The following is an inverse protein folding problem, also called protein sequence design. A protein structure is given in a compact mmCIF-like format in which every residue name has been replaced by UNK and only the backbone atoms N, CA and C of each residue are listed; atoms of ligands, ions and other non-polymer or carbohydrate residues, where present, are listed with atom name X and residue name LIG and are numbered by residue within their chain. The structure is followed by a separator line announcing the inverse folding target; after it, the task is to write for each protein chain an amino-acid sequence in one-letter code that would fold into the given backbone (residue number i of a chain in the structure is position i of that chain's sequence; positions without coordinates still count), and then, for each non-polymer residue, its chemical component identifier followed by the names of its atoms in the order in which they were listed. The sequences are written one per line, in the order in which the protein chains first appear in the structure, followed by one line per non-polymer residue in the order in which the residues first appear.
data_IF_889197829722
#
_entry.id   IF_889197829722
#
_cell.length_a   1.000
_cell.length_b   1.000
_cell.length_c   1.000
_cell.angle_alpha   90.00
_cell.angle_beta   90.00
_cell.angle_gamma   90.00
#
_symmetry.space_group_name_H-M   'P 1'
#
loop_
_entity.id
_entity.type
_entity.pdbx_description
1 polymer ?
#
# COMPACT_ATOMS: atom_id res chain seq x y z
N UNK A 1 -8.82 17.18 5.14
CA UNK A 1 -7.84 15.83 5.55
C UNK A 1 -8.04 16.53 7.35
N UNK A 2 -8.00 15.21 8.12
CA UNK A 2 -7.82 14.81 9.49
C UNK A 2 -6.64 15.58 10.26
N UNK A 3 -6.54 15.89 11.39
CA UNK A 3 -4.89 16.11 11.81
C UNK A 3 -4.11 15.26 11.53
N UNK A 4 -4.73 13.21 11.91
CA UNK A 4 -3.80 12.36 12.10
C UNK A 4 -3.34 11.92 10.61
N UNK A 5 -4.45 12.29 9.77
CA UNK A 5 -3.67 12.27 8.01
C UNK A 5 -2.33 13.12 8.10
N UNK A 6 -2.41 14.33 8.19
CA UNK A 6 -1.35 15.14 7.86
C UNK A 6 -0.17 15.02 8.88
N UNK A 7 -0.38 15.04 10.05
CA UNK A 7 0.78 13.42 10.86
C UNK A 7 1.49 12.81 10.04
N UNK A 8 0.64 11.41 9.67
CA UNK A 8 0.89 10.65 8.86
C UNK A 8 1.65 10.87 7.25
N UNK A 9 1.28 12.02 6.50
CA UNK A 9 1.75 12.26 5.26
C UNK A 9 3.08 12.88 5.81
N UNK A 10 3.30 14.06 6.65
CA UNK A 10 4.68 14.58 7.35
C UNK A 10 5.41 13.36 7.38
N UNK A 11 5.34 12.70 8.02
CA UNK A 11 6.07 11.68 8.34
C UNK A 11 6.74 10.50 7.33
N UNK A 12 5.68 10.21 6.07
CA UNK A 12 6.17 9.64 5.60
C UNK A 12 6.98 10.60 3.98
N UNK A 13 7.00 12.09 4.10
CA UNK A 13 7.46 12.70 3.21
C UNK A 13 8.79 13.15 3.35
N UNK A 14 9.09 13.02 5.18
CA UNK A 14 10.37 13.21 5.77
C UNK A 14 11.05 11.65 5.31
N UNK A 15 10.47 10.73 5.17
CA UNK A 15 11.18 9.52 5.12
C UNK A 15 11.25 9.46 3.77
N UNK A 16 10.74 9.77 3.16
CA UNK A 16 11.27 9.22 1.51
C UNK A 16 12.54 10.54 1.30
N UNK A 17 12.54 12.15 1.74
CA UNK A 17 13.31 13.12 1.62
C UNK A 17 14.58 12.40 2.36
N UNK A 18 14.58 12.01 3.28
CA UNK A 18 15.97 11.19 4.37
C UNK A 18 16.29 10.11 3.53
N UNK A 19 16.07 9.36 2.37
CA UNK A 19 16.47 8.59 1.82
C UNK A 19 17.02 8.73 0.75
N UNK A 20 16.14 10.21 0.33
CA UNK A 20 16.53 10.89 -0.92
C UNK A 20 16.01 10.03 -1.97
N UNK A 21 14.53 9.85 -2.13
CA UNK A 21 14.14 8.56 -2.59
C UNK A 21 13.49 9.56 -4.29
N UNK A 22 13.42 9.44 -5.53
CA UNK A 22 13.40 10.33 -6.44
C UNK A 22 11.57 10.63 -6.46
N UNK A 23 10.92 11.06 -5.22
CA UNK A 23 9.80 11.50 -5.07
C UNK A 23 9.62 12.65 -4.88
N UNK A 24 8.58 14.02 -5.42
CA UNK A 24 8.46 15.54 -5.79
C UNK A 24 6.82 15.30 -4.99
N UNK A 25 6.99 16.15 -3.88
CA UNK A 25 5.82 16.19 -3.22
C UNK A 25 5.40 17.34 -3.47
N UNK A 26 3.85 17.49 -3.59
CA UNK A 26 3.28 18.72 -3.35
C UNK A 26 3.34 20.14 -4.89
N UNK A 27 3.24 18.59 -6.09
CA UNK A 27 3.41 19.51 -7.14
C UNK A 27 1.92 19.97 -7.29
N UNK A 28 0.95 19.64 -6.90
CA UNK A 28 -0.59 20.60 -7.08
C UNK A 28 -0.30 21.73 -6.53
N UNK A 29 0.47 22.12 -5.81
CA UNK A 29 0.85 23.70 -5.37
C UNK A 29 0.95 24.95 -6.81
N UNK A 30 2.09 23.93 -7.35
CA UNK A 30 2.53 24.32 -8.71
C UNK A 30 2.22 24.52 -9.87
N UNK A 31 1.81 22.79 -10.09
CA UNK A 31 1.02 22.32 -11.80
C UNK A 31 -0.29 22.05 -11.24
N UNK A 32 -1.20 22.42 -12.60
CA UNK A 32 -2.61 22.21 -12.24
C UNK A 32 -2.61 20.51 -12.61
N UNK A 33 -3.42 20.04 -12.58
CA UNK A 33 -4.10 18.60 -12.14
C UNK A 33 -3.55 18.55 -13.58
N UNK A 34 -4.34 18.95 -14.42
CA UNK A 34 -3.93 18.51 -16.21
C UNK A 34 -2.28 18.66 -16.62
N UNK A 35 -1.69 19.89 -15.91
CA UNK A 35 -0.24 19.70 -15.93
C UNK A 35 0.56 18.72 -15.85
N UNK A 36 -0.11 18.09 -14.56
CA UNK A 36 0.88 17.02 -13.48
C UNK A 36 0.57 15.89 -14.67
N UNK A 37 -0.99 15.40 -14.96
CA UNK A 37 -1.52 13.98 -16.03
C UNK A 37 -0.25 14.02 -17.38
N UNK A 38 -0.37 15.20 -17.75
CA UNK A 38 0.07 15.09 -19.43
C UNK A 38 1.60 15.13 -19.18
N UNK A 39 2.59 15.20 -17.90
CA UNK A 39 3.81 15.28 -18.24
C UNK A 39 3.89 14.21 -17.15
N UNK A 40 3.09 13.01 -16.97
CA UNK A 40 3.08 11.69 -16.60
C UNK A 40 3.39 10.91 -17.66
N UNK A 41 4.27 10.07 -17.67
CA UNK A 41 4.75 9.07 -18.48
C UNK A 41 3.39 7.03 -17.84
N UNK A 42 2.97 7.32 -16.66
CA UNK A 42 2.02 6.33 -16.04
C UNK A 42 1.63 7.27 -15.15
N UNK A 43 0.22 6.61 -14.03
CA UNK A 43 0.13 7.04 -13.24
C UNK A 43 -0.20 5.95 -12.29
N UNK A 44 -0.09 6.15 -10.89
CA UNK A 44 0.03 5.27 -9.73
C UNK A 44 -0.96 5.54 -8.91
N UNK A 45 -1.53 4.75 -9.03
CA UNK A 45 -2.61 4.39 -7.08
C UNK A 45 -2.00 3.80 -6.12
N UNK A 46 -2.24 4.17 -4.82
CA UNK A 46 -1.69 3.25 -3.36
C UNK A 46 -3.03 2.94 -2.92
N UNK A 47 -3.93 3.20 -3.26
CA UNK A 47 -5.05 3.26 -2.53
C UNK A 47 -5.29 1.85 -2.28
N UNK A 48 -5.88 1.23 -1.01
CA UNK A 48 -6.38 -0.23 -0.53
C UNK A 48 -7.83 -0.44 -0.50
N UNK A 49 -8.28 0.91 -0.83
CA UNK A 49 -9.98 0.97 -0.42
C UNK A 49 -10.24 2.36 -1.54
N UNK A 50 -11.10 2.41 -2.01
CA UNK A 50 -11.67 2.64 -3.14
C UNK A 50 -13.16 3.33 -3.56
N UNK A 51 -13.85 4.85 -2.98
CA UNK A 51 -15.17 4.90 -3.57
C UNK A 51 -15.54 4.73 -4.73
N UNK A 52 -14.85 5.47 -5.11
CA UNK A 52 -15.68 5.73 -7.08
C UNK A 52 -14.88 4.93 -8.03
N UNK A 53 -13.46 4.87 -7.53
CA UNK A 53 -12.25 4.76 -8.47
C UNK A 53 -12.28 5.74 -9.97
N UNK A 54 -12.03 7.15 -9.28
CA UNK A 54 -12.16 7.76 -10.88
C UNK A 54 -10.70 7.75 -11.39
N UNK A 55 -9.48 7.34 -10.66
CA UNK A 55 -8.18 7.37 -10.78
C UNK A 55 -7.83 6.12 -12.39
N UNK A 56 -8.77 5.36 -12.16
CA UNK A 56 -9.39 4.55 -13.20
C UNK A 56 -9.66 4.78 -14.41
N UNK A 57 -10.68 5.36 -14.28
CA UNK A 57 -11.33 6.46 -15.51
C UNK A 57 -9.72 7.76 -16.14
N UNK A 58 -9.33 8.57 -15.26
CA UNK A 58 -8.54 9.30 -15.52
C UNK A 58 -7.59 8.81 -16.37
N UNK A 59 -6.87 7.74 -16.19
CA UNK A 59 -5.58 6.83 -16.70
C UNK A 59 -6.13 6.79 -18.20
N UNK A 60 -7.45 6.03 -18.35
CA UNK A 60 -7.73 6.39 -19.82
C UNK A 60 -7.97 7.66 -20.71
N UNK A 61 -8.59 7.98 -19.78
CA UNK A 61 -9.01 9.96 -20.80
C UNK A 61 -7.73 10.68 -20.89
N UNK A 62 -6.75 10.26 -19.93
CA UNK A 62 -5.04 11.05 -20.72
C UNK A 62 -4.48 9.51 -21.55
N UNK A 63 -4.58 8.86 -21.68
CA UNK A 63 -3.91 7.05 -22.25
C UNK A 63 -2.85 6.90 -21.76
N UNK A 64 -2.70 6.56 -20.40
CA UNK A 64 -1.90 6.71 -20.44
C UNK A 64 -1.95 5.27 -18.83
N UNK A 65 -1.01 4.63 -18.64
CA UNK A 65 -1.03 3.23 -18.08
C UNK A 65 -0.69 3.47 -16.98
N UNK A 66 -2.29 2.68 -15.72
CA UNK A 66 -2.29 3.01 -14.30
C UNK A 66 -1.52 1.70 -13.48
N UNK A 67 -0.65 1.89 -12.83
CA UNK A 67 0.00 0.84 -12.05
C UNK A 67 -0.76 0.98 -10.70
N UNK A 68 -0.71 0.20 -9.37
CA UNK A 68 -1.42 0.07 -8.27
C UNK A 68 -2.01 -1.38 -7.89
N UNK A 69 -2.96 -0.93 -7.06
CA UNK A 69 -3.72 -2.05 -6.60
C UNK A 69 -4.35 -2.23 -7.58
N UNK A 70 -5.30 -3.57 -7.80
CA UNK A 70 -6.04 -4.27 -8.31
C UNK A 70 -7.54 -4.20 -7.04
N UNK A 71 -8.66 -3.56 -7.45
CA UNK A 71 -9.64 -3.64 -5.97
C UNK A 71 -10.53 -4.30 -7.03
N UNK A 72 -11.18 -5.54 -6.91
CA UNK A 72 -11.94 -6.30 -7.29
C UNK A 72 -13.30 -5.38 -7.47
N UNK A 73 -13.89 -5.37 -6.04
CA UNK A 73 -15.27 -4.32 -5.92
C UNK A 73 -15.19 -3.40 -6.88
N UNK A 74 -14.21 -3.05 -7.50
CA UNK A 74 -14.58 -1.62 -8.20
C UNK A 74 -13.90 -2.02 -9.75
N UNK A 75 -12.99 -2.50 -9.59
CA UNK A 75 -12.14 -2.68 -11.13
C UNK A 75 -12.61 -3.65 -12.08
N UNK A 76 -13.81 -4.28 -11.84
CA UNK A 76 -14.61 -5.73 -12.16
C UNK A 76 -15.70 -5.02 -12.99
N UNK A 77 -16.04 -3.90 -12.83
CA UNK A 77 -17.00 -2.69 -13.56
C UNK A 77 -16.31 -2.53 -14.18
N UNK A 78 -15.23 -1.63 -14.57
CA UNK A 78 -14.43 -1.30 -15.63
C UNK A 78 -14.21 -2.37 -16.55
N UNK A 79 -13.01 -3.46 -15.98
CA UNK A 79 -12.95 -4.24 -16.85
C UNK A 79 -14.01 -5.14 -17.61
N UNK A 80 -15.09 -5.52 -17.23
CA UNK A 80 -16.29 -5.44 -17.89
C UNK A 80 -16.80 -4.80 -19.05
N UNK A 81 -16.33 -3.41 -18.69
CA UNK A 81 -16.75 -2.81 -19.66
C UNK A 81 -16.01 -1.87 -20.60
N UNK A 82 -14.77 -3.05 -20.52
CA UNK A 82 -13.54 -2.93 -21.71
C UNK A 82 -12.46 -1.72 -21.35
N UNK A 83 -12.32 -1.69 -20.19
CA UNK A 83 -10.90 -0.95 -19.71
C UNK A 83 -9.89 -2.18 -19.45
N UNK A 84 -8.82 -1.74 -20.04
CA UNK A 84 -7.49 -2.31 -19.79
C UNK A 84 -6.60 -1.91 -18.27
N UNK A 85 -6.81 -2.39 -17.74
CA UNK A 85 -6.28 -2.79 -16.16
C UNK A 85 -5.13 -3.89 -16.06
N UNK A 86 -4.61 -4.41 -17.00
CA UNK A 86 -3.77 -5.46 -16.61
C UNK A 86 -2.24 -4.76 -15.74
N UNK A 87 -1.74 -4.04 -15.70
CA UNK A 87 -1.08 -3.08 -14.88
C UNK A 87 -1.13 -3.35 -13.65
N UNK A 88 -2.42 -3.50 -13.45
CA UNK A 88 -2.59 -3.68 -11.52
C UNK A 88 -2.11 -4.87 -11.14
N UNK A 89 -1.49 -4.92 -10.13
CA UNK A 89 -1.14 -6.34 -9.38
C UNK A 89 -2.33 -6.21 -7.87
N UNK A 90 -2.11 -7.46 -7.87
CA UNK A 90 -3.42 -8.42 -6.61
C UNK A 90 -2.97 -8.02 -5.15
N UNK A 91 -1.34 -8.80 -5.19
CA UNK A 91 -0.72 -8.27 -3.72
C UNK A 91 0.91 -8.07 -4.23
N UNK A 92 1.19 -7.79 -3.29
CA UNK A 92 3.01 -7.14 -3.05
C UNK A 92 3.77 -8.44 -2.08
N UNK A 93 4.02 -9.10 -2.82
CA UNK A 93 4.82 -9.85 -1.69
C UNK A 93 6.23 -9.80 -1.18
N UNK A 94 6.26 -10.05 0.61
CA UNK A 94 7.09 -9.55 1.28
C UNK A 94 7.52 -11.24 1.36
N UNK A 95 8.75 -11.45 1.98
CA UNK A 95 8.89 -12.89 2.22
C UNK A 95 9.38 -12.27 3.55
N UNK A 96 8.74 -13.17 4.47
CA UNK A 96 8.71 -12.96 6.10
C UNK A 96 9.63 -13.15 6.71
N UNK A 97 11.02 -13.77 6.00
CA UNK A 97 12.39 -13.63 6.16
C UNK A 97 12.83 -12.72 6.24
N UNK A 98 12.47 -11.19 5.59
CA UNK A 98 13.22 -10.03 5.73
C UNK A 98 13.50 -9.25 7.26
N UNK A 99 12.13 -9.62 8.03
CA UNK A 99 11.45 -9.22 9.61
C UNK A 99 11.69 -10.36 10.26
N UNK A 100 11.44 -11.22 10.29
CA UNK A 100 11.47 -12.64 10.95
C UNK A 100 9.71 -13.01 11.50
N UNK A 101 9.02 -13.82 11.67
CA UNK A 101 7.63 -14.26 11.58
C UNK A 101 7.40 -13.45 13.29
N UNK A 102 7.54 -13.89 13.72
CA UNK A 102 7.65 -13.13 15.28
C UNK A 102 7.09 -11.62 15.43
N UNK A 103 8.14 -11.08 14.66
CA UNK A 103 8.27 -9.34 15.09
C UNK A 103 7.11 -9.38 13.84
N UNK A 104 7.05 -9.61 12.78
CA UNK A 104 5.54 -9.21 12.20
C UNK A 104 4.36 -9.64 12.03
N UNK A 105 4.56 -10.70 13.42
CA UNK A 105 3.05 -11.21 13.87
C UNK A 105 3.10 -10.29 15.08
N UNK A 106 3.93 -9.74 16.33
CA UNK A 106 3.96 -9.19 17.21
C UNK A 106 3.71 -7.44 16.98
N UNK A 107 3.92 -6.99 15.83
CA UNK A 107 3.50 -5.70 15.44
C UNK A 107 2.35 -5.59 15.14
N UNK A 108 1.78 -6.44 14.31
CA UNK A 108 0.29 -6.80 13.37
C UNK A 108 -0.63 -6.59 14.37
N UNK A 109 -0.37 -8.03 15.37
CA UNK A 109 -1.68 -8.00 16.28
C UNK A 109 -1.33 -7.15 17.30
N UNK A 110 -0.60 -6.55 17.76
CA UNK A 110 -0.46 -5.18 18.79
C UNK A 110 -1.38 -4.50 18.11
N UNK A 111 -0.73 -4.29 17.13
CA UNK A 111 -1.88 -2.76 16.01
C UNK A 111 -3.17 -3.06 15.81
N UNK A 112 -3.81 -4.12 15.64
CA UNK A 112 -4.80 -4.73 15.27
C UNK A 112 -5.72 -4.18 17.13
N UNK A 113 -5.03 -5.15 18.00
CA UNK A 113 -5.38 -5.10 19.38
C UNK A 113 -5.35 -3.75 19.97
N UNK A 114 -4.76 -2.29 19.56
CA UNK A 114 -4.86 -0.56 19.71
C UNK A 114 -6.35 -0.57 19.09
N UNK A 115 -6.37 -1.09 17.65
CA UNK A 115 -6.97 -0.56 17.06
C UNK A 115 -8.94 -1.16 17.25
N UNK A 116 -9.12 -2.28 17.77
CA UNK A 116 -10.33 -2.94 18.34
C UNK A 116 -10.74 -2.41 19.94
N UNK A 117 -9.46 -2.38 20.47
CA UNK A 117 -9.27 -1.55 22.40
C UNK A 117 -10.29 -0.39 22.32
N UNK A 118 -10.14 0.06 21.39
CA UNK A 118 -11.49 1.33 21.47
C UNK A 118 -12.65 1.03 21.10
N UNK A 119 -13.37 0.16 20.44
CA UNK A 119 -14.41 -0.69 20.17
C UNK A 119 -14.79 -1.88 20.90
N UNK A 120 -15.26 -1.77 22.04
CA UNK A 120 -16.04 -2.96 23.05
C UNK A 120 -15.38 -4.31 22.16
N UNK A 121 -14.22 -4.75 21.95
CA UNK A 121 -13.96 -6.39 21.60
C UNK A 121 -13.77 -7.35 22.25
N UNK A 122 -14.70 -8.43 21.75
CA UNK A 122 -14.61 -9.81 22.70
C UNK A 122 -13.15 -10.32 22.19
N UNK A 123 -12.91 -11.43 23.02
CA UNK A 123 -11.83 -12.03 23.45
C UNK A 123 -11.82 -13.10 22.21
N UNK A 124 -12.75 -13.60 21.93
CA UNK A 124 -13.37 -14.44 20.63
C UNK A 124 -12.88 -13.78 18.88
N UNK A 125 -12.62 -12.27 19.16
CA UNK A 125 -12.59 -11.58 17.73
C UNK A 125 -10.79 -11.34 17.83
N UNK A 126 -10.07 -11.75 18.94
CA UNK A 126 -8.65 -11.48 19.17
C UNK A 126 -7.92 -12.68 19.28
N UNK A 127 -9.00 -13.98 19.41
CA UNK A 127 -8.78 -15.47 18.43
C UNK A 127 -8.96 -15.41 17.27
N UNK A 128 -9.63 -14.80 16.51
CA UNK A 128 -10.04 -15.27 15.34
C UNK A 128 -8.78 -14.58 14.55
N UNK A 129 -8.39 -13.24 15.24
CA UNK A 129 -7.32 -12.51 14.68
C UNK A 129 -5.85 -13.55 14.42
N UNK A 130 -5.35 -13.99 15.80
CA UNK A 130 -4.42 -14.82 15.98
C UNK A 130 -4.25 -16.06 15.22
N UNK A 131 -5.61 -16.72 14.66
CA UNK A 131 -5.51 -17.99 13.65
C UNK A 131 -5.69 -17.58 12.78
N UNK A 132 -6.01 -16.24 12.41
CA UNK A 132 -5.94 -15.83 10.47
C UNK A 132 -4.59 -15.26 10.43
N UNK A 133 -4.07 -14.70 11.29
CA UNK A 133 -2.68 -14.10 11.21
C UNK A 133 -1.46 -15.32 11.35
N UNK A 134 -1.50 -16.22 12.08
CA UNK A 134 -0.82 -17.48 12.17
C UNK A 134 -0.85 -17.69 10.43
N UNK A 135 -2.17 -18.35 10.14
CA UNK A 135 -2.26 -19.01 8.86
C UNK A 135 -1.45 -17.95 7.84
N UNK A 136 -1.77 -16.92 7.73
CA UNK A 136 -0.84 -16.10 6.63
C UNK A 136 0.48 -16.20 6.96
N UNK A 137 1.18 -16.04 7.91
CA UNK A 137 2.23 -16.13 8.22
C UNK A 137 2.76 -17.24 7.93
N UNK A 138 2.13 -17.96 8.10
CA UNK A 138 2.87 -20.07 7.38
C UNK A 138 2.84 -20.11 6.03
N UNK A 139 2.30 -19.15 5.09
CA UNK A 139 3.08 -19.28 3.67
C UNK A 139 4.15 -18.87 3.58
N UNK A 140 5.20 -18.27 4.72
CA UNK A 140 6.85 -17.65 4.15
C UNK A 140 6.29 -16.15 3.68
N UNK A 141 5.39 -16.20 3.19
CA UNK A 141 5.44 -14.28 3.05
C UNK A 141 4.01 -13.75 3.12
N UNK A 142 3.75 -12.42 3.09
CA UNK A 142 3.22 -11.28 3.71
C UNK A 142 2.73 -10.06 2.70
N UNK A 143 1.50 -10.19 2.21
CA UNK A 143 0.94 -8.89 1.72
C UNK A 143 2.15 -7.73 2.12
N UNK A 144 2.30 -6.59 1.25
CA UNK A 144 3.08 -5.40 2.22
C UNK A 144 2.17 -4.64 2.58
N UNK A 145 0.66 -4.29 2.31
CA UNK A 145 -0.39 -3.73 2.19
C UNK A 145 -0.83 -4.15 3.98
N UNK A 146 -0.18 -5.40 3.80
CA UNK A 146 -0.83 -5.73 5.46
C UNK A 146 0.14 -5.56 6.87
N UNK A 147 1.35 -4.77 6.04
CA UNK A 147 2.08 -4.15 7.37
C UNK A 147 1.59 -3.04 7.78
N UNK A 148 2.25 -2.85 9.18
CA UNK A 148 2.00 -2.05 9.63
C UNK A 148 3.34 -0.44 8.90
N UNK A 149 3.26 0.71 9.01
CA UNK A 149 3.72 2.07 8.77
C UNK A 149 5.17 1.29 9.19
N UNK A 150 5.35 0.87 10.65
CA UNK A 150 6.93 0.85 11.18
C UNK A 150 7.27 -0.19 10.25
N UNK A 151 7.20 -1.51 9.66
CA UNK A 151 7.25 -2.63 9.23
C UNK A 151 7.51 -2.07 7.91
N UNK A 152 6.38 -1.40 6.99
CA UNK A 152 6.82 -0.88 5.77
C UNK A 152 7.89 -0.13 5.65
N UNK A 153 8.18 0.90 6.58
CA UNK A 153 9.62 1.55 6.04
C UNK A 153 10.40 0.58 6.60
N UNK A 154 10.92 -0.27 7.53
CA UNK A 154 11.75 -1.01 7.39
C UNK A 154 12.27 -1.84 5.99
N UNK A 155 10.86 -2.17 5.57
CA UNK A 155 11.24 -3.04 4.11
C UNK A 155 11.62 -2.22 3.03
N UNK A 156 11.43 -1.02 3.07
CA UNK A 156 11.59 -0.02 2.11
C UNK A 156 13.28 0.36 2.47
N UNK A 157 13.90 0.87 3.78
CA UNK A 157 14.99 1.17 3.79
C UNK A 157 15.84 -0.27 3.60
N UNK A 158 15.33 -1.59 4.07
CA UNK A 158 16.30 -2.46 3.54
C UNK A 158 16.80 -2.66 1.56
N UNK A 159 15.32 -2.88 1.01
CA UNK A 159 15.24 -2.51 -0.70
C UNK A 159 16.33 -1.47 -1.03
N UNK A 160 16.29 -0.29 -0.10
CA UNK A 160 16.80 1.07 -0.81
C UNK A 160 18.59 0.65 -0.81
N UNK A 161 18.56 0.10 0.57
CA UNK A 161 20.16 -0.72 0.71
C UNK A 161 20.94 -1.77 0.20
N UNK A 162 19.41 -2.85 -0.52
CA UNK A 162 20.54 -3.95 -1.09
C UNK A 162 19.14 -4.22 -1.97
N UNK A 163 19.97 -4.19 -3.65
CA UNK A 163 19.19 -4.44 -4.73
C UNK A 163 18.49 -5.97 -4.86
N UNK A 164 19.35 -6.65 -4.05
CA UNK A 164 19.10 -8.10 -4.18
C UNK A 164 17.52 -8.71 -3.49
N UNK A 165 17.13 -7.90 -2.60
CA UNK A 165 16.08 -8.20 -1.72
C UNK A 165 15.19 -7.37 -2.43
N UNK A 166 15.14 -6.43 -3.22
CA UNK A 166 14.27 -6.09 -4.30
C UNK A 166 13.60 -6.81 -5.38
N UNK A 167 14.59 -8.07 -5.75
CA UNK A 167 14.21 -9.13 -6.85
C UNK A 167 13.09 -9.74 -6.04
N UNK A 168 13.72 -10.26 -4.58
CA UNK A 168 12.90 -11.10 -4.43
C UNK A 168 11.22 -10.49 -3.82
N UNK A 169 10.90 -9.61 -3.71
CA UNK A 169 9.28 -8.96 -3.95
C UNK A 169 8.72 -9.52 -5.09
N UNK A 170 7.73 -10.19 -5.07
CA UNK A 170 6.94 -10.44 -6.21
C UNK A 170 5.42 -9.90 -6.11
N UNK A 171 5.09 -9.73 -7.28
CA UNK A 171 3.56 -9.46 -7.73
C UNK A 171 2.40 -10.59 -7.40
#
# INVERSE_FOLDING_TARGET
QNEVEKISYGRWKSFAEDLRLPCYFELGDSFSFKENLAAADALITTSVAEGFGMVFLESQLVRRPLLGRKLPEITSDFENNGIDLSMLYQSLHIPTGFLGKDRIYEDIFSAYCKAIGKLESSEQQKMKAHHALNYILSSGIIDFAMLTPSLQKKIILDVVKNKEKAKSIRQ
#
